data_IF_763679834657
#
_entry.id   IF_763679834657
#
_cell.length_a   1.000
_cell.length_b   1.000
_cell.length_c   1.000
_cell.angle_alpha   90.00
_cell.angle_beta   90.00
_cell.angle_gamma   90.00
#
_symmetry.space_group_name_H-M   'P 1'
#
loop_
_entity.id
_entity.type
_entity.pdbx_description
1 polymer ?
#
# COMPACT_ATOMS: atom_id res chain seq x y z
N UNK A 1 3.28 -25.03 12.21
CA UNK A 1 3.43 -24.10 10.41
C UNK A 1 4.19 -23.63 10.07
N UNK A 2 4.89 -24.04 9.17
CA UNK A 2 5.97 -22.62 8.56
C UNK A 2 5.45 -21.78 7.42
N UNK A 3 5.19 -20.62 7.04
CA UNK A 3 4.75 -20.08 6.50
C UNK A 3 5.79 -19.78 5.03
N UNK A 4 5.04 -20.13 3.99
CA UNK A 4 5.54 -20.02 2.76
C UNK A 4 6.75 -18.84 2.22
N UNK A 5 7.66 -19.19 2.25
CA UNK A 5 9.00 -18.08 2.21
C UNK A 5 8.86 -17.19 1.10
N UNK A 6 8.56 -15.70 1.03
CA UNK A 6 8.26 -14.77 0.38
C UNK A 6 9.72 -13.73 0.10
N UNK A 7 9.40 -12.78 -1.17
CA UNK A 7 10.90 -12.19 -1.58
C UNK A 7 10.86 -11.15 -0.69
N UNK A 8 9.50 -10.33 -0.55
CA UNK A 8 9.34 -9.12 0.77
C UNK A 8 8.03 -9.23 1.24
N UNK A 9 8.18 -8.96 2.64
CA UNK A 9 6.82 -8.64 3.40
C UNK A 9 7.16 -7.37 3.90
N UNK A 10 6.77 -6.26 3.82
CA UNK A 10 6.42 -5.12 4.42
C UNK A 10 4.89 -4.68 4.63
N UNK A 11 4.70 -3.72 5.49
CA UNK A 11 3.84 -3.37 5.80
C UNK A 11 3.45 -1.68 5.54
N UNK A 12 2.68 -1.90 4.29
CA UNK A 12 2.18 -0.72 3.47
C UNK A 12 1.35 0.38 3.83
N UNK A 13 0.70 -0.15 4.95
CA UNK A 13 -0.37 0.66 5.54
C UNK A 13 -0.79 0.48 7.14
N UNK A 14 0.00 1.09 7.95
CA UNK A 14 -0.37 0.41 9.46
C UNK A 14 -1.33 2.07 10.09
N UNK A 15 -2.26 1.10 11.08
CA UNK A 15 -2.75 1.65 12.06
C UNK A 15 -2.27 2.45 12.64
N UNK A 16 -2.75 3.76 13.15
CA UNK A 16 -2.31 4.82 13.97
C UNK A 16 -3.38 6.02 14.42
N UNK A 17 -3.12 6.72 14.11
CA UNK A 17 -3.97 8.38 14.14
C UNK A 17 -5.16 7.82 13.06
N UNK A 18 -5.35 6.55 12.15
CA UNK A 18 -6.36 6.33 10.97
C UNK A 18 -6.69 5.05 10.97
N UNK A 19 -7.33 4.55 10.69
CA UNK A 19 -7.65 3.02 10.25
C UNK A 19 -7.72 2.78 9.14
N UNK A 20 -6.89 1.64 8.36
CA UNK A 20 -6.69 1.21 6.52
C UNK A 20 -7.34 -0.14 6.62
N UNK A 21 -8.34 0.27 5.39
CA UNK A 21 -9.41 -0.70 4.93
C UNK A 21 -9.18 -1.14 3.17
N UNK A 22 -10.15 -2.00 2.83
CA UNK A 22 -10.17 -1.90 1.64
C UNK A 22 -8.88 -2.04 0.26
N UNK A 23 -7.87 -3.30 0.88
CA UNK A 23 -6.74 -2.94 -0.09
C UNK A 23 -6.89 -3.37 -1.92
N UNK A 24 -6.34 -2.39 -2.50
CA UNK A 24 -6.42 -2.55 -3.99
C UNK A 24 -5.35 -2.05 -4.36
N UNK A 25 -4.65 -3.51 -4.89
CA UNK A 25 -2.90 -3.02 -6.05
C UNK A 25 -3.53 -3.47 -6.97
N UNK A 26 -2.37 -2.01 -8.58
CA UNK A 26 -2.51 -2.49 -9.50
C UNK A 26 -0.72 -2.37 -9.74
N UNK A 27 -0.58 -3.03 -10.76
CA UNK A 27 0.73 -3.03 -11.45
C UNK A 27 0.82 -2.45 -13.04
N UNK A 28 1.77 -1.63 -13.22
CA UNK A 28 2.22 -0.75 -14.35
C UNK A 28 3.44 -1.53 -15.20
N UNK A 29 3.13 -2.57 -15.93
CA UNK A 29 4.39 -3.06 -16.50
C UNK A 29 5.26 -2.25 -17.07
N UNK A 30 4.87 -1.11 -17.75
CA UNK A 30 5.79 -0.20 -18.93
C UNK A 30 6.61 0.65 -17.62
N UNK A 31 6.30 0.47 -16.58
CA UNK A 31 6.85 1.46 -15.29
C UNK A 31 7.45 0.70 -14.31
N UNK A 32 7.49 -0.98 -14.15
CA UNK A 32 7.77 -1.90 -13.43
C UNK A 32 7.38 -1.24 -11.96
N UNK A 33 5.89 -0.72 -11.47
CA UNK A 33 5.80 0.53 -10.51
C UNK A 33 4.29 -0.84 -10.29
N UNK A 34 4.43 -1.05 -8.96
CA UNK A 34 3.05 -1.10 -8.09
C UNK A 34 2.31 0.27 -7.48
N UNK A 35 1.64 0.57 -7.77
CA UNK A 35 0.19 1.45 -7.12
C UNK A 35 -0.59 0.28 -6.06
N UNK A 36 -0.44 0.64 -4.36
CA UNK A 36 -0.95 0.52 -3.47
C UNK A 36 -2.04 1.06 -3.24
N UNK A 37 -3.11 0.93 -2.79
CA UNK A 37 -4.69 2.01 -2.26
C UNK A 37 -5.09 1.33 -1.44
N UNK A 38 -5.52 2.09 -0.28
CA UNK A 38 -6.66 1.80 1.13
C UNK A 38 -7.80 2.83 1.21
N UNK A 39 -8.59 2.66 1.72
CA UNK A 39 -9.22 3.73 2.45
C UNK A 39 -8.64 3.89 3.69
N UNK A 40 -8.86 5.38 3.88
CA UNK A 40 -8.21 5.71 4.80
C UNK A 40 -9.76 6.08 5.68
N UNK A 41 -9.86 5.56 7.08
CA UNK A 41 -10.99 5.47 8.51
C UNK A 41 -10.23 6.70 9.48
N UNK A 42 -11.32 6.94 9.87
CA UNK A 42 -11.64 7.45 11.36
C UNK A 42 -11.45 5.93 12.34
N UNK A 43 -12.78 4.99 11.76
CA UNK A 43 -12.36 3.68 12.66
C UNK A 43 -12.54 2.83 11.32
N UNK A 44 -13.02 1.62 12.47
CA UNK A 44 -13.22 0.38 11.31
C UNK A 44 -14.69 0.44 10.67
N UNK A 45 -15.71 1.10 10.95
CA UNK A 45 -16.53 1.10 10.91
C UNK A 45 -17.00 1.38 9.08
N UNK A 46 -18.24 0.62 8.41
CA UNK A 46 -17.91 1.17 7.10
C UNK A 46 -18.59 2.79 7.15
N UNK A 47 -19.44 3.64 7.64
CA UNK A 47 -19.45 4.64 7.66
C UNK A 47 -18.54 5.85 7.82
N UNK A 48 -17.49 5.16 8.96
CA UNK A 48 -16.22 5.84 8.48
C UNK A 48 -15.24 6.48 7.79
N UNK A 49 -15.56 5.86 6.66
CA UNK A 49 -14.32 6.24 5.27
C UNK A 49 -14.05 7.45 4.88
N UNK A 50 -13.19 8.26 4.60
CA UNK A 50 -12.95 9.23 4.73
C UNK A 50 -12.37 9.73 3.22
N UNK A 51 -11.43 8.92 2.66
CA UNK A 51 -10.55 9.07 1.48
C UNK A 51 -10.05 7.77 0.95
N UNK A 52 -9.71 7.79 -0.13
CA UNK A 52 -8.68 6.52 -0.55
C UNK A 52 -6.95 7.17 -0.70
N UNK A 53 -6.35 6.43 -0.03
CA UNK A 53 -4.70 6.66 -0.14
C UNK A 53 -4.27 5.70 -1.10
N UNK A 54 -2.96 6.33 -1.34
CA UNK A 54 -1.95 6.15 -2.71
C UNK A 54 -0.74 5.57 -2.00
N UNK A 55 -0.13 5.10 -1.93
CA UNK A 55 1.04 4.60 -1.72
C UNK A 55 1.96 3.91 -3.56
N UNK A 56 3.22 4.48 -3.93
CA UNK A 56 3.71 4.32 -4.80
C UNK A 56 4.97 3.19 -4.90
N UNK A 57 5.33 2.25 -5.14
CA UNK A 57 6.43 1.17 -5.20
C UNK A 57 6.88 1.27 -6.58
N UNK A 58 8.11 1.19 -6.49
CA UNK A 58 8.97 1.55 -7.74
C UNK A 58 9.77 -0.36 -7.62
N UNK A 59 9.17 -0.93 -8.34
CA UNK A 59 10.51 -2.06 -8.70
C UNK A 59 11.31 -2.45 -8.55
N UNK A 60 12.93 -2.58 -8.34
CA UNK A 60 13.63 -3.12 -8.47
C UNK A 60 14.40 -4.63 -8.71
N UNK A 61 14.46 -4.50 -10.37
CA UNK A 61 14.66 -5.90 -10.65
C UNK A 61 16.06 -6.31 -10.27
N UNK A 62 17.28 -5.54 -9.60
CA UNK A 62 18.62 -6.42 -9.72
C UNK A 62 18.53 -6.76 -8.13
N UNK A 63 17.47 -6.36 -7.36
CA UNK A 63 17.38 -6.71 -5.76
C UNK A 63 16.03 -7.86 -5.64
N UNK A 64 15.55 -7.77 -6.53
CA UNK A 64 13.83 -7.91 -6.63
C UNK A 64 13.04 -7.64 -5.40
N UNK A 65 12.84 -6.32 -5.31
CA UNK A 65 12.43 -5.53 -4.05
C UNK A 65 11.65 -4.34 -4.30
N UNK A 66 10.64 -4.03 -4.26
CA UNK A 66 9.94 -2.89 -4.32
C UNK A 66 10.11 -1.60 -3.27
N UNK A 67 10.52 -0.71 -3.93
CA UNK A 67 10.89 0.51 -2.78
C UNK A 67 9.92 1.47 -2.57
N UNK A 68 9.09 1.22 -1.54
CA UNK A 68 7.50 1.85 -1.60
C UNK A 68 8.19 3.39 -0.96
N UNK A 69 7.43 4.72 -1.64
CA UNK A 69 7.47 5.73 -1.25
C UNK A 69 6.74 5.97 0.26
N UNK A 70 7.48 6.70 1.15
CA UNK A 70 6.70 6.77 2.71
C UNK A 70 6.34 8.13 2.31
N UNK A 71 5.52 8.44 1.91
CA UNK A 71 4.20 9.36 1.99
C UNK A 71 4.29 10.72 1.01
N UNK A 72 2.99 10.58 -0.12
CA UNK A 72 2.41 12.19 -0.29
C UNK A 72 0.64 11.71 -0.12
N UNK A 73 0.43 12.71 0.96
CA UNK A 73 -1.62 12.06 0.50
C UNK A 73 -1.69 12.98 -0.54
N UNK A 74 -2.21 12.23 -1.72
CA UNK A 74 -2.49 12.76 -2.62
C UNK A 74 -3.35 14.18 -2.24
N UNK A 75 -2.68 15.42 -2.01
CA UNK A 75 -4.02 16.43 -1.95
C UNK A 75 -4.77 16.33 -3.60
N UNK A 76 -6.04 16.75 -3.79
CA UNK A 76 -6.43 17.08 -4.91
C UNK A 76 -6.03 18.28 -5.53
#
# INVERSE_FOLDING_TARGET
MASCPVLQREPLFQAGAHTYRIPALLYLPGRKTLLAFAEKRVSKRDEHALLIVLRRGDHDASTQQVQVRRGAVCHP
#
